data_IF_244008062099
#
_entry.id   IF_244008062099
#
_cell.length_a   1.000
_cell.length_b   1.000
_cell.length_c   1.000
_cell.angle_alpha   90.00
_cell.angle_beta   90.00
_cell.angle_gamma   90.00
#
_symmetry.space_group_name_H-M   'P 1'
#
loop_
_entity.id
_entity.type
_entity.pdbx_description
1 polymer ?
#
# COMPACT_ATOMS: atom_id res chain seq x y z
N UNK A 1 12.85 1.31 7.28
CA UNK A 1 12.48 -0.23 7.07
C UNK A 1 11.81 -0.28 6.09
N UNK A 2 10.55 0.27 5.27
CA UNK A 2 10.33 -0.15 4.05
C UNK A 2 11.50 -0.11 2.91
N UNK A 3 12.34 0.40 2.69
CA UNK A 3 13.54 -0.18 2.11
C UNK A 3 14.26 -1.62 2.02
N UNK A 4 13.95 -2.14 2.90
CA UNK A 4 14.39 -3.94 3.34
C UNK A 4 13.19 -4.42 2.51
N UNK A 5 12.00 -4.43 2.54
CA UNK A 5 11.00 -5.38 1.72
C UNK A 5 11.35 -5.34 0.28
N UNK A 6 11.94 -4.40 -0.61
CA UNK A 6 12.34 -4.66 -1.88
C UNK A 6 13.24 -5.57 -2.19
N UNK A 7 12.68 -6.81 -3.36
CA UNK A 7 13.99 -8.28 -3.33
C UNK A 7 15.36 -7.23 -4.35
N UNK A 8 16.28 -7.53 -4.15
CA UNK A 8 17.80 -7.24 -4.76
C UNK A 8 17.20 -7.00 -6.77
N UNK A 9 16.34 -8.37 -7.03
CA UNK A 9 16.42 -8.29 -8.70
C UNK A 9 15.19 -6.61 -8.55
N UNK A 10 14.75 -6.62 -7.82
CA UNK A 10 13.68 -5.32 -8.32
C UNK A 10 14.98 -4.30 -8.44
N UNK A 11 15.83 -3.88 -7.80
CA UNK A 11 16.50 -2.88 -7.66
C UNK A 11 18.00 -2.67 -8.63
N UNK A 12 17.82 -3.03 -9.92
CA UNK A 12 18.47 -3.46 -11.07
C UNK A 12 19.39 -2.30 -11.46
N UNK A 13 19.13 -0.79 -11.32
CA UNK A 13 19.73 0.60 -11.97
C UNK A 13 18.87 1.72 -10.61
N UNK A 14 20.15 2.47 -10.79
CA UNK A 14 20.24 3.45 -9.72
C UNK A 14 18.91 4.34 -9.22
N UNK A 15 18.42 4.56 -10.52
CA UNK A 15 17.02 5.12 -10.40
C UNK A 15 15.88 4.63 -9.97
N UNK A 16 15.75 2.81 -9.78
CA UNK A 16 14.61 2.94 -9.59
C UNK A 16 15.24 2.98 -7.75
N UNK A 17 16.63 2.44 -7.33
CA UNK A 17 17.12 2.58 -6.03
C UNK A 17 16.67 4.20 -5.25
N UNK A 18 16.69 5.15 -6.33
CA UNK A 18 16.77 6.15 -5.38
C UNK A 18 15.31 6.74 -5.57
N UNK A 19 14.35 6.30 -6.11
CA UNK A 19 12.94 6.51 -6.79
C UNK A 19 12.28 5.69 -5.26
N UNK A 20 12.95 4.49 -4.79
CA UNK A 20 12.55 4.07 -3.39
C UNK A 20 12.77 4.30 -2.25
N UNK A 21 13.89 5.26 -2.02
CA UNK A 21 14.55 5.84 -1.46
C UNK A 21 13.50 7.37 -1.04
N UNK A 22 13.44 7.95 -2.36
CA UNK A 22 12.70 9.02 -1.94
C UNK A 22 11.05 8.39 -1.70
N UNK A 23 10.57 8.17 -2.32
CA UNK A 23 8.99 6.72 -1.88
C UNK A 23 9.41 6.77 -0.35
N UNK A 24 10.17 5.90 0.35
CA UNK A 24 9.66 5.47 2.19
C UNK A 24 9.95 6.98 2.29
N UNK A 25 11.06 7.98 2.14
CA UNK A 25 11.19 9.38 2.75
C UNK A 25 10.05 9.80 3.26
N UNK A 26 9.40 10.26 1.88
CA UNK A 26 7.71 10.35 1.98
C UNK A 26 6.54 10.18 2.79
N UNK A 27 6.44 8.64 2.63
CA UNK A 27 5.74 7.67 3.27
C UNK A 27 5.92 7.87 4.58
N UNK A 28 6.80 7.85 5.23
CA UNK A 28 7.36 8.14 6.90
C UNK A 28 7.08 9.69 7.08
N UNK A 29 7.17 10.34 6.36
CA UNK A 29 7.33 12.07 6.78
C UNK A 29 6.04 12.52 6.45
N UNK A 30 6.55 12.05 5.09
CA UNK A 30 5.16 13.76 4.28
C UNK A 30 3.57 13.05 4.48
N UNK A 31 3.68 11.99 4.96
CA UNK A 31 1.88 11.47 4.83
C UNK A 31 1.27 11.90 5.85
N UNK A 32 1.83 12.65 7.40
CA UNK A 32 1.62 13.49 8.10
C UNK A 32 0.93 14.52 8.59
N UNK A 33 1.52 15.28 7.15
CA UNK A 33 1.42 16.57 6.45
C UNK A 33 0.21 16.82 6.33
N UNK A 34 -0.68 18.15 6.61
CA UNK A 34 -2.05 18.31 6.60
C UNK A 34 -1.77 19.72 5.22
N UNK A 35 -0.73 20.92 4.95
CA UNK A 35 -0.53 21.57 4.44
C UNK A 35 0.24 21.15 3.14
N UNK A 36 -0.02 22.33 2.16
CA UNK A 36 0.36 21.89 1.07
C UNK A 36 1.44 22.30 1.06
N UNK A 37 1.77 23.46 2.14
CA UNK A 37 3.11 24.16 1.92
C UNK A 37 4.42 23.27 2.72
N UNK A 38 4.22 22.45 3.52
CA UNK A 38 5.11 21.43 4.39
C UNK A 38 5.17 20.59 3.52
N UNK A 39 4.28 19.55 2.71
CA UNK A 39 4.64 19.13 0.84
C UNK A 39 6.02 19.81 0.55
N UNK A 40 5.70 20.58 0.32
CA UNK A 40 6.23 21.95 -1.28
C UNK A 40 7.86 22.04 -0.43
N UNK A 41 7.48 22.05 1.03
CA UNK A 41 8.80 22.54 1.95
C UNK A 41 10.06 21.19 2.13
N UNK A 42 9.11 20.30 2.11
CA UNK A 42 9.60 18.44 2.43
C UNK A 42 10.30 18.06 0.96
N UNK A 43 9.78 18.71 -0.39
CA UNK A 43 10.27 18.09 -1.26
C UNK A 43 11.50 19.05 -1.81
N UNK A 44 11.46 20.14 -1.77
CA UNK A 44 12.90 21.11 -1.29
C UNK A 44 13.94 20.66 -0.76
N UNK A 45 13.58 19.84 0.46
CA UNK A 45 14.63 18.99 1.34
C UNK A 45 15.01 18.04 0.52
N UNK A 46 14.37 17.45 0.12
CA UNK A 46 14.86 16.02 -0.88
C UNK A 46 15.74 15.98 -2.15
N UNK A 47 15.23 17.34 -2.35
CA UNK A 47 16.23 17.71 -3.77
C UNK A 47 17.10 18.26 -3.21
N UNK A 48 17.46 19.00 -2.00
CA UNK A 48 18.15 19.84 -1.64
C UNK A 48 19.44 18.86 -0.92
N UNK A 49 18.74 17.82 -0.27
CA UNK A 49 19.75 17.15 0.11
C UNK A 49 20.37 15.95 -0.97
N UNK A 50 19.77 15.87 -1.96
CA UNK A 50 20.35 14.89 -2.77
C UNK A 50 21.15 15.39 -3.71
N UNK A 51 21.20 16.59 -3.80
CA UNK A 51 21.97 17.81 -4.32
C UNK A 51 23.30 17.80 -3.79
N UNK A 52 23.35 18.00 -2.29
CA UNK A 52 24.58 17.78 -1.60
C UNK A 52 25.20 16.40 -1.40
N UNK A 53 24.47 15.76 -0.97
CA UNK A 53 24.95 14.78 -0.31
C UNK A 53 25.34 13.27 -2.15
N UNK A 54 24.73 13.15 -2.72
CA UNK A 54 24.98 12.87 -4.14
C UNK A 54 25.27 13.18 -5.13
N UNK A 55 25.24 14.63 -5.59
CA UNK A 55 25.61 15.28 -6.52
C UNK A 55 24.36 15.45 -7.44
N UNK A 56 24.93 16.80 -8.90
CA UNK A 56 23.70 16.81 -9.93
C UNK A 56 23.10 15.66 -10.65
N UNK A 57 23.92 14.96 -10.74
CA UNK A 57 23.63 14.12 -11.59
C UNK A 57 22.41 13.27 -11.41
N UNK A 58 22.25 13.24 -9.89
CA UNK A 58 20.57 12.49 -9.45
C UNK A 58 19.62 13.12 -9.36
N UNK A 59 19.54 14.82 -9.84
CA UNK A 59 18.34 15.83 -9.66
C UNK A 59 17.29 15.36 -10.90
N UNK A 60 17.79 14.81 -11.93
CA UNK A 60 16.73 14.26 -12.93
C UNK A 60 15.91 12.58 -12.45
N UNK A 61 16.22 12.10 -11.77
CA UNK A 61 15.99 10.95 -10.77
C UNK A 61 14.58 11.26 -9.30
N UNK A 62 15.30 12.17 -8.88
CA UNK A 62 14.58 12.62 -7.90
C UNK A 62 13.34 14.00 -8.32
N UNK A 63 13.14 14.07 -9.34
CA UNK A 63 12.00 15.27 -9.42
C UNK A 63 10.88 13.98 -10.10
N UNK A 64 10.62 12.73 -10.37
CA UNK A 64 10.14 11.69 -10.95
C UNK A 64 9.11 11.73 -9.47
N UNK A 65 8.40 11.25 -9.54
CA UNK A 65 6.99 10.57 -8.87
C UNK A 65 6.83 8.94 -9.06
N UNK A 66 7.32 8.30 -8.61
CA UNK A 66 7.64 6.92 -8.45
C UNK A 66 6.72 6.06 -7.28
N UNK A 67 5.60 5.04 -7.25
CA UNK A 67 5.08 4.71 -6.57
C UNK A 67 4.99 3.51 -6.69
N UNK A 68 5.34 2.56 -5.19
CA UNK A 68 5.43 1.16 -4.91
C UNK A 68 4.51 0.47 -4.37
N UNK A 69 4.39 -0.79 -4.66
CA UNK A 69 3.02 -1.94 -4.16
C UNK A 69 3.70 -3.39 -4.32
N UNK A 70 2.94 -4.04 -3.29
CA UNK A 70 3.34 -5.17 -3.33
C UNK A 70 2.72 -6.40 -3.49
N UNK A 71 1.41 -5.70 -4.60
CA UNK A 71 0.16 -6.59 -4.56
C UNK A 71 0.16 -6.61 -6.38
N UNK A 72 1.09 -6.48 -6.96
CA UNK A 72 0.72 -6.21 -8.36
C UNK A 72 1.45 -7.83 -9.41
N UNK A 73 1.55 -8.63 -8.73
CA UNK A 73 1.88 -10.03 -9.14
C UNK A 73 0.93 -11.05 -9.30
N UNK A 74 0.59 -11.64 -10.65
CA UNK A 74 -0.42 -12.81 -9.99
C UNK A 74 -0.02 -13.94 -9.33
N UNK A 75 -0.88 -14.42 -8.66
CA UNK A 75 -0.74 -16.10 -7.99
C UNK A 75 -0.14 -17.00 -9.38
N UNK A 76 0.78 -18.01 -9.24
CA UNK A 76 1.64 -18.57 -10.15
C UNK A 76 0.28 -19.96 -10.65
N UNK A 77 0.33 -20.18 -11.72
CA UNK A 77 -0.59 -21.39 -11.90
C UNK A 77 0.08 -22.29 -11.75
N UNK A 78 -1.20 -23.51 -11.60
CA UNK A 78 -1.14 -24.94 -10.83
C UNK A 78 -0.51 -25.39 -12.35
N UNK A 79 0.56 -26.21 -12.53
CA UNK A 79 0.69 -27.03 -13.47
C UNK A 79 0.42 -28.21 -12.81
N UNK A 80 0.91 -28.42 -12.10
CA UNK A 80 0.40 -30.12 -11.23
C UNK A 80 1.83 -30.92 -11.04
N UNK A 81 2.98 -30.48 -11.18
CA UNK A 81 4.56 -30.54 -10.96
C UNK A 81 5.07 -30.19 -9.65
N UNK A 82 3.68 -29.57 -8.97
CA UNK A 82 3.82 -28.96 -7.31
C UNK A 82 4.09 -29.99 -6.64
N UNK A 83 4.83 -29.89 -5.28
CA UNK A 83 5.04 -30.70 -4.14
C UNK A 83 3.48 -30.09 -3.33
N UNK A 84 3.24 -31.14 -2.48
CA UNK A 84 2.02 -30.94 -1.52
C UNK A 84 2.19 -29.73 -0.66
N UNK A 85 3.46 -29.10 -0.86
CA UNK A 85 3.31 -27.59 0.30
C UNK A 85 3.48 -26.77 -0.54
N UNK A 86 3.27 -26.72 -1.90
CA UNK A 86 3.43 -25.39 -2.76
C UNK A 86 2.25 -24.61 -2.65
N UNK A 87 2.61 -23.30 -1.98
CA UNK A 87 2.33 -21.76 -2.14
C UNK A 87 1.90 -21.63 -3.54
N UNK A 88 0.66 -21.14 -3.56
CA UNK A 88 -0.17 -20.56 -4.57
C UNK A 88 -0.51 -19.09 -4.51
N UNK A 89 -0.27 -18.39 -3.50
CA UNK A 89 -0.96 -17.02 -3.15
C UNK A 89 -0.05 -16.22 -4.25
N UNK A 90 -0.49 -15.04 -4.09
CA UNK A 90 0.45 -14.20 -5.19
C UNK A 90 1.43 -13.69 -4.34
N UNK A 91 2.31 -13.34 -4.86
CA UNK A 91 4.10 -12.99 -4.87
C UNK A 91 3.72 -11.29 -4.12
N UNK A 92 4.29 -11.58 -2.64
CA UNK A 92 4.23 -9.77 -2.24
C UNK A 92 5.12 -9.27 -2.69
N UNK A 93 5.54 -8.92 -3.76
CA UNK A 93 6.80 -8.07 -4.09
C UNK A 93 6.80 -6.30 -4.50
N UNK A 94 7.61 -6.02 -3.27
CA UNK A 94 7.56 -4.63 -3.67
C UNK A 94 8.38 -4.26 -4.79
N UNK A 95 7.01 -3.59 -5.00
CA UNK A 95 8.03 -2.92 -6.53
C UNK A 95 7.27 -2.05 -7.22
N UNK A 96 7.94 -0.74 -7.76
CA UNK A 96 7.56 0.55 -8.71
C UNK A 96 6.28 -0.11 -9.83
N UNK A 97 4.97 0.57 -9.42
CA UNK A 97 3.87 0.72 -10.35
C UNK A 97 4.55 1.07 -11.63
N UNK A 98 3.99 0.70 -12.80
CA UNK A 98 4.35 0.51 -14.17
C UNK A 98 3.57 1.93 -14.67
N UNK A 99 2.27 2.13 -14.14
CA UNK A 99 1.59 3.52 -14.08
C UNK A 99 0.28 3.41 -13.68
N UNK A 100 -0.69 4.19 -13.43
CA UNK A 100 -1.65 4.42 -12.36
C UNK A 100 -3.04 3.46 -12.89
N UNK A 101 -2.90 3.64 -14.59
CA UNK A 101 -3.97 2.74 -15.26
C UNK A 101 -3.72 1.36 -14.95
N UNK A 102 -2.71 0.92 -14.72
CA UNK A 102 -1.87 -0.45 -14.73
C UNK A 102 -2.65 -1.08 -13.28
N UNK A 103 -2.26 -0.26 -12.22
CA UNK A 103 -2.24 0.00 -10.75
C UNK A 103 -4.17 -0.46 -10.73
N UNK A 104 -5.03 0.89 -11.70
CA UNK A 104 -6.48 0.54 -11.64
C UNK A 104 -6.86 -0.93 -12.24
N UNK A 105 -6.30 -1.23 -12.91
CA UNK A 105 -6.67 -2.86 -13.18
C UNK A 105 -6.60 -3.72 -12.24
N UNK A 106 -5.52 -3.46 -12.04
CA UNK A 106 -4.92 -4.85 -10.86
C UNK A 106 -6.07 -4.28 -9.76
N UNK A 107 -6.20 -3.40 -9.39
CA UNK A 107 -7.21 -3.34 -7.71
C UNK A 107 -8.77 -3.35 -8.46
N UNK A 108 -9.32 -3.36 -9.59
CA UNK A 108 -10.22 -3.98 -9.89
C UNK A 108 -10.60 -5.26 -9.99
N UNK A 109 -9.66 -5.99 -10.23
CA UNK A 109 -9.28 -7.82 -10.49
C UNK A 109 -9.61 -7.89 -9.21
N UNK A 110 -8.60 -7.38 -8.00
CA UNK A 110 -8.94 -7.28 -6.57
C UNK A 110 -10.57 -6.96 -5.82
N UNK A 111 -10.85 -6.09 -5.91
CA UNK A 111 -12.39 -6.10 -5.91
C UNK A 111 -13.56 -6.74 -6.31
N UNK A 112 -13.61 -7.51 -7.30
CA UNK A 112 -14.08 -8.59 -8.04
C UNK A 112 -13.87 -9.76 -7.39
N UNK A 113 -12.66 -10.06 -6.58
CA UNK A 113 -12.01 -11.24 -5.72
C UNK A 113 -12.70 -11.33 -5.30
N UNK A 114 -12.54 -9.83 -4.02
CA UNK A 114 -12.81 -9.82 -2.65
C UNK A 114 -14.59 -9.90 -2.82
N UNK A 115 -15.41 -9.22 -4.00
CA UNK A 115 -17.07 -9.45 -3.73
C UNK A 115 -17.53 -10.86 -3.93
N UNK A 116 -16.46 -11.70 -5.09
CA UNK A 116 -17.30 -13.10 -5.18
C UNK A 116 -16.49 -13.37 -3.66
N UNK A 117 -15.89 -13.62 -2.86
CA UNK A 117 -15.16 -14.11 -1.42
C UNK A 117 -16.51 -14.37 -0.34
N UNK A 118 -16.98 -12.99 -0.72
CA UNK A 118 -17.92 -12.57 0.57
C UNK A 118 -19.67 -12.49 0.10
N UNK A 119 -20.46 -13.00 0.89
CA UNK A 119 -21.73 -13.50 0.65
C UNK A 119 -22.67 -11.80 0.98
N UNK A 120 -23.22 -11.35 -0.16
CA UNK A 120 -24.25 -10.20 0.49
C UNK A 120 -23.55 -8.74 0.75
N UNK A 121 -22.52 -8.55 1.05
CA UNK A 121 -21.80 -7.33 1.51
C UNK A 121 -20.75 -6.76 0.36
N UNK A 122 -20.74 -6.98 -1.02
CA UNK A 122 -20.17 -6.18 -2.01
C UNK A 122 -19.65 -4.69 -1.66
N UNK A 123 -18.50 -4.52 -1.84
CA UNK A 123 -18.22 -3.02 -2.35
C UNK A 123 -18.00 -2.89 -3.68
N UNK A 124 -18.64 -1.54 -3.61
CA UNK A 124 -18.45 -0.77 -5.22
C UNK A 124 -17.85 0.50 -5.06
N UNK A 125 -16.47 0.16 -5.50
CA UNK A 125 -15.23 1.35 -5.55
C UNK A 125 -14.73 1.49 -6.86
N UNK A 126 -14.65 2.95 -6.49
CA UNK A 126 -13.99 3.87 -8.09
C UNK A 126 -12.95 4.18 -7.91
N UNK A 127 -11.65 3.49 -8.39
CA UNK A 127 -10.59 3.83 -8.38
C UNK A 127 -9.75 5.45 -9.27
N UNK A 128 -10.03 6.51 -8.48
CA UNK A 128 -9.00 7.53 -9.00
C UNK A 128 -7.69 7.44 -7.96
N UNK A 129 -7.06 8.45 -8.33
CA UNK A 129 -5.71 8.62 -8.48
C UNK A 129 -5.29 8.81 -7.03
N UNK A 130 -6.42 9.63 -6.17
CA UNK A 130 -6.25 9.61 -4.91
C UNK A 130 -6.47 8.33 -4.00
N UNK A 131 -7.57 7.68 -4.67
CA UNK A 131 -7.91 6.61 -3.47
C UNK A 131 -6.76 5.37 -3.85
N UNK A 132 -6.38 5.11 -4.74
CA UNK A 132 -5.17 4.13 -5.30
C UNK A 132 -4.11 4.94 -4.26
N UNK A 133 -3.53 5.85 -4.36
CA UNK A 133 -2.60 6.30 -3.76
C UNK A 133 -2.84 6.23 -2.21
N UNK A 134 -4.04 6.09 -1.46
CA UNK A 134 -4.50 6.14 -0.17
C UNK A 134 -4.65 4.34 -0.13
N UNK A 135 -4.69 3.57 -0.97
CA UNK A 135 -4.91 2.17 -0.82
C UNK A 135 -3.55 1.96 -1.25
N UNK A 136 -2.57 1.77 -2.10
CA UNK A 136 -1.03 1.65 -1.56
C UNK A 136 -0.38 2.50 -0.06
N UNK A 137 -0.87 3.06 0.20
CA UNK A 137 -0.39 3.80 1.74
C UNK A 137 -0.61 2.67 3.00
N UNK A 138 -1.82 2.47 3.27
CA UNK A 138 -2.87 1.39 4.00
C UNK A 138 -2.06 -0.09 4.03
N UNK A 139 -2.02 -0.28 2.37
CA UNK A 139 -0.96 -1.61 2.22
C UNK A 139 0.52 -1.56 2.82
N UNK A 140 0.92 -1.10 2.83
CA UNK A 140 2.33 -0.18 2.48
C UNK A 140 2.53 -0.24 4.45
N UNK A 141 1.45 0.37 5.13
CA UNK A 141 1.32 0.38 6.51
C UNK A 141 0.92 -1.12 7.16
N UNK A 142 0.03 -1.68 7.03
CA UNK A 142 -0.48 -3.00 7.38
C UNK A 142 0.52 -4.16 7.27
N UNK A 143 1.13 -4.10 6.09
CA UNK A 143 2.55 -5.27 5.60
C UNK A 143 4.00 -5.07 6.36
N UNK A 144 3.89 -3.76 6.95
CA UNK A 144 4.71 -3.45 7.91
C UNK A 144 4.47 -4.54 9.31
N UNK A 145 5.41 -4.99 9.45
CA UNK A 145 5.45 -5.99 10.72
C UNK A 145 5.01 -4.77 12.45
N UNK A 146 3.60 -5.16 12.97
CA UNK A 146 3.39 -4.33 13.98
C UNK A 146 3.14 -2.57 13.46
N UNK A 147 2.65 -2.75 12.33
CA UNK A 147 1.85 -1.52 11.60
C UNK A 147 0.72 -1.08 12.01
N UNK A 148 0.36 0.08 12.01
CA UNK A 148 -0.78 0.71 12.61
C UNK A 148 -0.69 2.20 12.02
N UNK A 149 -2.40 2.22 11.44
CA UNK A 149 -2.69 3.27 10.68
C UNK A 149 -3.86 4.40 11.81
N UNK A 150 -3.61 5.44 11.34
CA UNK A 150 -5.25 6.08 11.71
C UNK A 150 -5.39 7.03 10.35
N UNK A 151 -6.99 6.83 9.87
CA UNK A 151 -7.01 7.31 9.06
C UNK A 151 -7.87 8.62 9.60
N UNK A 152 -7.32 9.63 9.12
CA UNK A 152 -7.64 11.02 9.96
C UNK A 152 -8.85 11.22 8.10
N UNK A 153 -10.11 11.90 8.06
CA UNK A 153 -11.04 12.15 6.67
C UNK A 153 -12.31 12.53 7.08
N UNK A 154 -13.22 13.24 5.99
CA UNK A 154 -14.14 13.56 6.31
C UNK A 154 -15.02 11.79 5.86
N UNK A 155 -16.55 11.59 6.96
CA UNK A 155 -17.05 10.87 6.55
C UNK A 155 -17.31 10.48 4.81
N UNK A 156 -17.49 9.20 4.21
CA UNK A 156 -17.69 8.89 3.04
C UNK A 156 -16.87 9.03 2.49
N UNK A 157 -15.39 9.40 2.75
CA UNK A 157 -14.14 9.00 1.54
C UNK A 157 -13.50 7.63 1.94
N UNK A 158 -14.14 6.95 1.76
CA UNK A 158 -13.76 5.19 1.64
C UNK A 158 -12.54 4.62 2.62
N UNK A 159 -12.33 5.27 3.47
CA UNK A 159 -11.31 4.67 4.64
C UNK A 159 -11.47 3.60 4.72
N UNK A 160 -12.89 3.00 5.45
CA UNK A 160 -13.16 1.79 5.82
C UNK A 160 -13.24 0.49 4.37
N UNK A 161 -13.80 1.29 3.49
CA UNK A 161 -13.64 0.31 1.94
C UNK A 161 -12.22 -0.10 1.51
N UNK A 162 -11.87 1.01 1.56
CA UNK A 162 -9.98 0.90 0.92
C UNK A 162 -9.50 -0.09 1.86
N UNK A 163 -9.82 0.32 3.40
CA UNK A 163 -9.04 -0.71 4.54
C UNK A 163 -9.35 -2.27 4.48
N UNK A 164 -10.25 -2.45 4.19
CA UNK A 164 -11.39 -3.97 3.52
C UNK A 164 -10.42 -4.30 2.76
N UNK A 165 -10.50 -4.27 1.51
CA UNK A 165 -10.02 -4.33 -0.20
C UNK A 165 -8.57 -4.44 0.56
N UNK A 166 -7.66 -3.79 0.99
CA UNK A 166 -6.61 -3.84 0.80
C UNK A 166 -5.87 -4.92 2.14
N UNK A 167 -6.93 -5.04 2.96
CA UNK A 167 -6.33 -5.94 4.12
C UNK A 167 -6.70 -7.71 3.40
N UNK A 168 -7.96 -7.77 2.85
CA UNK A 168 -8.21 -9.06 1.68
C UNK A 168 -7.05 -9.03 0.82
N UNK A 169 -6.12 -7.88 -0.07
CA UNK A 169 -5.45 -8.20 -1.04
C UNK A 169 -3.76 -8.52 -0.16
N UNK A 170 -4.05 -8.29 1.33
CA UNK A 170 -2.80 -8.33 1.99
C UNK A 170 -2.97 -9.89 2.49
N UNK A 171 -4.51 -10.55 2.49
CA UNK A 171 -4.30 -12.21 3.14
C UNK A 171 -4.86 -12.10 3.98
N UNK A 172 -5.70 -10.63 4.86
CA UNK A 172 -5.12 -10.49 6.33
C UNK A 172 -7.05 -10.78 6.60
N UNK A 173 -7.05 -11.56 7.74
CA UNK A 173 -8.56 -11.62 7.96
C UNK A 173 -9.08 -10.23 9.16
N UNK A 174 -9.83 -9.73 8.63
CA UNK A 174 -10.49 -8.53 9.19
C UNK A 174 -11.54 -8.85 10.13
N UNK A 175 -11.24 -7.79 11.32
CA UNK A 175 -11.98 -8.26 12.63
C UNK A 175 -12.64 -6.87 12.81
N UNK A 176 -13.83 -6.76 13.27
CA UNK A 176 -14.51 -5.55 13.60
C UNK A 176 -15.84 -5.77 14.91
N UNK A 177 -15.58 -5.24 15.44
CA UNK A 177 -16.41 -4.83 16.92
C UNK A 177 -17.60 -4.76 16.53
N UNK A 178 -18.90 -5.17 16.53
CA UNK A 178 -19.77 -4.59 16.15
C UNK A 178 -20.77 -4.73 17.65
N UNK A 179 -20.71 -3.13 17.69
CA UNK A 179 -21.41 -2.28 19.16
C UNK A 179 -23.66 -3.05 18.84
N UNK A 180 -23.47 -3.06 20.09
CA UNK A 180 -24.94 -3.72 20.23
C UNK A 180 -25.27 -3.07 21.77
N UNK A 181 -26.82 -2.92 22.09
CA UNK A 181 -27.04 -2.34 23.22
C UNK A 181 -26.69 -2.43 24.28
N UNK A 182 -26.00 -4.50 24.39
CA UNK A 182 -25.58 -4.78 25.56
C UNK A 182 -23.98 -4.98 25.76
N UNK A 183 -23.71 -4.51 24.83
CA UNK A 183 -21.72 -4.53 24.60
C UNK A 183 -21.47 -3.82 25.32
N UNK A 184 -20.16 -4.94 26.69
CA UNK A 184 -19.94 -4.08 27.45
C UNK A 184 -18.48 -4.67 27.55
N UNK A 185 -17.51 -4.33 28.34
CA UNK A 185 -16.57 -4.71 28.50
C UNK A 185 -15.98 -6.29 28.45
N UNK A 186 -16.77 -6.91 29.34
CA UNK A 186 -16.57 -8.59 28.67
C UNK A 186 -16.92 -9.02 27.28
N UNK A 187 -17.37 -8.43 26.77
CA UNK A 187 -17.59 -8.75 25.51
C UNK A 187 -16.68 -7.98 24.77
N UNK A 188 -15.69 -6.64 24.92
CA UNK A 188 -14.60 -6.01 24.42
C UNK A 188 -13.19 -7.50 24.85
N UNK A 189 -13.43 -8.03 25.87
CA UNK A 189 -12.49 -8.91 26.62
C UNK A 189 -12.43 -9.90 25.61
N UNK A 190 -13.67 -10.59 25.36
CA UNK A 190 -13.71 -11.67 24.50
C UNK A 190 -13.63 -11.70 23.48
N UNK A 191 -13.47 -10.13 22.64
CA UNK A 191 -13.34 -10.43 20.96
C UNK A 191 -11.99 -10.01 21.06
N UNK A 192 -11.12 -9.39 21.63
CA UNK A 192 -9.42 -9.23 21.81
C UNK A 192 -8.56 -10.66 22.43
#
# INVERSE_FOLDING_TARGET
QGMIYTLPQIINNEQTLIALWKHECTRVICDRFTEVDDYRWFSKIIERVSDEELGPKYQSMIKREDWFADFLRDAPEPTGDERDDADFDAPKIYEPISSFEHLEERLKMHLVQYNESIRGSGMDLVFFKDAMKHLIKISRIIRTPRGNALLVGVGGSGKQSLTKLASFIAGYKTFQITLTRAYNINNLLDDL
#
